data_IF_155332832417
#
_entry.id   IF_155332832417
#
_cell.length_a   1.000
_cell.length_b   1.000
_cell.length_c   1.000
_cell.angle_alpha   90.00
_cell.angle_beta   90.00
_cell.angle_gamma   90.00
#
_symmetry.space_group_name_H-M   'P 1'
#
loop_
_entity.id
_entity.type
_entity.pdbx_description
1 polymer ?
#
# COMPACT_ATOMS: atom_id res chain seq x y z
N UNK A 1 20.49 -18.00 -28.51
CA UNK A 1 20.72 -16.78 -27.42
C UNK A 1 19.86 -16.41 -26.65
N UNK A 2 19.63 -17.04 -25.11
CA UNK A 2 18.68 -16.58 -23.61
C UNK A 2 18.60 -15.12 -23.33
N UNK A 3 17.87 -14.39 -23.61
CA UNK A 3 18.03 -13.22 -23.22
C UNK A 3 17.00 -13.06 -21.67
N UNK A 4 17.66 -13.79 -20.77
CA UNK A 4 16.88 -13.99 -19.41
C UNK A 4 15.83 -12.65 -19.01
N UNK A 5 14.82 -13.03 -18.08
CA UNK A 5 13.87 -12.11 -17.80
C UNK A 5 14.30 -11.76 -16.83
N UNK A 6 15.09 -11.26 -16.23
CA UNK A 6 15.93 -10.94 -15.23
C UNK A 6 14.74 -9.10 -14.87
N UNK A 7 14.95 -8.40 -15.85
CA UNK A 7 14.23 -7.16 -15.38
C UNK A 7 12.95 -7.10 -15.22
N UNK A 8 11.94 -8.42 -15.55
CA UNK A 8 10.14 -8.73 -15.42
C UNK A 8 10.21 -9.36 -13.77
N UNK A 9 11.18 -10.00 -13.80
CA UNK A 9 11.43 -10.48 -12.55
C UNK A 9 11.14 -9.72 -11.24
N UNK A 10 12.24 -8.13 -11.24
CA UNK A 10 12.85 -7.48 -10.09
C UNK A 10 11.53 -6.52 -10.18
N UNK A 11 10.94 -6.30 -11.54
CA UNK A 11 9.73 -5.59 -11.14
C UNK A 11 8.42 -6.44 -10.51
N UNK A 12 8.45 -7.43 -10.60
CA UNK A 12 7.19 -8.36 -9.89
C UNK A 12 7.80 -9.01 -8.56
N UNK A 13 8.55 -8.69 -8.10
CA UNK A 13 9.29 -9.22 -7.26
C UNK A 13 8.56 -7.46 -6.02
N UNK A 14 9.23 -6.53 -6.89
CA UNK A 14 9.01 -5.21 -6.00
C UNK A 14 7.72 -4.60 -5.71
N UNK A 15 6.80 -4.84 -6.67
CA UNK A 15 5.48 -5.00 -6.71
C UNK A 15 4.84 -6.00 -5.61
N UNK A 16 5.25 -7.20 -5.52
CA UNK A 16 4.62 -8.14 -4.62
C UNK A 16 5.45 -7.66 -2.97
N UNK A 17 6.31 -6.97 -2.75
CA UNK A 17 7.01 -6.51 -1.57
C UNK A 17 5.85 -4.99 -0.97
N UNK A 18 5.46 -4.61 -1.99
CA UNK A 18 4.74 -2.94 -1.65
C UNK A 18 3.43 -3.68 -1.55
N UNK A 19 2.75 -4.64 -2.20
CA UNK A 19 1.38 -5.28 -1.59
C UNK A 19 1.69 -6.06 -0.16
N UNK A 20 2.43 -6.98 0.38
CA UNK A 20 3.12 -7.48 1.68
C UNK A 20 3.11 -6.33 2.48
N UNK A 21 4.00 -5.40 2.23
CA UNK A 21 3.62 -4.34 2.90
C UNK A 21 2.61 -3.82 3.77
N UNK A 22 1.78 -3.31 2.33
CA UNK A 22 0.64 -2.32 2.23
C UNK A 22 -0.32 -3.70 3.63
N UNK A 23 -0.67 -4.93 2.71
CA UNK A 23 -1.25 -5.68 3.70
C UNK A 23 -0.88 -6.26 5.12
N UNK A 24 0.24 -6.15 5.28
CA UNK A 24 0.76 -6.51 6.84
C UNK A 24 0.83 -5.18 7.84
N UNK A 25 0.93 -4.34 6.91
CA UNK A 25 0.64 -2.89 7.77
C UNK A 25 -0.49 -2.23 8.05
N UNK A 26 -1.68 -2.52 7.36
CA UNK A 26 -3.04 -2.17 7.33
C UNK A 26 -3.84 -3.02 8.51
N UNK A 27 -3.42 -4.39 8.39
CA UNK A 27 -3.67 -5.60 9.50
C UNK A 27 -3.49 -4.95 11.00
N UNK A 28 -2.18 -4.45 11.03
CA UNK A 28 -1.75 -3.57 12.32
C UNK A 28 -2.86 -2.63 13.13
N UNK A 29 -3.01 -2.86 14.29
CA UNK A 29 -4.26 -1.61 15.07
C UNK A 29 -3.12 -0.35 14.65
N UNK A 30 -2.03 -0.28 14.82
CA UNK A 30 -1.16 1.21 14.71
C UNK A 30 -0.76 1.64 13.32
N UNK A 31 -1.53 0.82 11.94
CA UNK A 31 -1.23 1.30 10.83
C UNK A 31 -0.19 0.91 9.80
N UNK A 32 0.19 1.03 9.03
CA UNK A 32 1.21 1.06 8.01
C UNK A 32 1.53 2.68 8.21
N UNK A 33 3.22 2.44 8.38
CA UNK A 33 4.29 3.94 8.54
C UNK A 33 4.84 3.59 7.01
N UNK A 34 4.21 5.48 6.55
CA UNK A 34 4.98 6.17 5.59
C UNK A 34 6.08 6.13 5.69
N UNK A 35 6.91 6.46 6.76
CA UNK A 35 8.28 6.51 6.34
C UNK A 35 9.11 5.27 6.19
N UNK A 36 8.60 4.02 6.77
CA UNK A 36 9.38 3.12 6.70
C UNK A 36 8.90 2.60 5.42
N UNK A 37 7.64 2.81 4.83
CA UNK A 37 7.44 2.93 3.33
C UNK A 37 8.18 3.65 2.55
N UNK A 38 8.84 4.52 2.75
CA UNK A 38 9.88 5.48 1.79
C UNK A 38 11.00 4.66 2.36
N UNK A 39 11.64 4.36 2.98
CA UNK A 39 12.52 3.56 3.59
C UNK A 39 12.50 2.53 2.66
N UNK A 40 12.10 1.43 2.95
CA UNK A 40 11.97 0.47 1.76
C UNK A 40 11.69 0.70 -0.07
N UNK A 41 10.97 1.66 -0.05
CA UNK A 41 10.73 1.15 -1.44
C UNK A 41 11.09 2.91 -2.65
N UNK A 42 11.56 3.63 -1.48
CA UNK A 42 12.09 4.91 -1.76
C UNK A 42 10.85 5.80 -2.79
N UNK A 43 9.47 5.62 -2.20
CA UNK A 43 8.50 6.34 -2.99
C UNK A 43 7.93 6.79 -1.58
N UNK A 44 7.22 7.81 -1.60
CA UNK A 44 6.09 8.63 -1.12
C UNK A 44 4.63 7.94 -0.85
N UNK A 45 4.74 7.24 0.18
CA UNK A 45 2.84 6.44 0.30
C UNK A 45 2.12 7.40 0.06
N UNK A 46 1.55 8.55 -0.05
CA UNK A 46 1.17 9.85 -0.08
C UNK A 46 0.68 10.22 -1.12
N UNK A 47 1.90 9.84 -1.83
CA UNK A 47 1.87 10.18 -3.30
C UNK A 47 1.68 9.51 -4.26
N UNK A 48 2.38 8.18 -4.16
CA UNK A 48 2.01 6.96 -4.93
C UNK A 48 0.07 6.68 -4.72
N UNK A 49 -0.36 6.93 -3.93
CA UNK A 49 -1.83 6.41 -3.49
C UNK A 49 -2.44 7.47 -3.12
N UNK A 50 -2.31 8.99 -3.46
CA UNK A 50 -3.35 9.68 -2.99
C UNK A 50 -4.64 9.34 -3.54
N UNK A 51 -4.95 9.03 -4.75
CA UNK A 51 -6.28 8.38 -5.20
C UNK A 51 -6.93 7.70 -4.63
N UNK A 52 -6.12 6.26 -4.11
CA UNK A 52 -6.65 5.63 -2.92
C UNK A 52 -6.77 6.10 -1.56
N UNK A 53 -6.07 6.68 -1.22
CA UNK A 53 -6.15 7.60 0.20
C UNK A 53 -6.97 8.27 0.31
N UNK A 54 -7.65 9.30 -0.63
CA UNK A 54 -8.78 10.10 -1.08
C UNK A 54 -9.97 9.64 -0.65
N UNK A 55 -9.94 8.69 -1.99
CA UNK A 55 -11.39 7.39 -1.76
C UNK A 55 -11.45 7.01 -0.32
N UNK A 56 -11.00 6.77 0.24
CA UNK A 56 -11.02 5.53 1.32
C UNK A 56 -11.16 6.82 2.91
N UNK A 57 -10.78 8.55 2.70
CA UNK A 57 -10.39 8.95 3.65
C UNK A 57 -12.08 9.44 4.01
N UNK A 58 -12.84 9.58 2.11
CA UNK A 58 -13.88 10.10 2.36
C UNK A 58 -15.29 9.24 2.38
N UNK A 59 -14.72 7.89 2.42
CA UNK A 59 -15.46 6.79 3.16
C UNK A 59 -14.90 6.68 4.39
N UNK A 60 -14.48 6.90 5.18
CA UNK A 60 -14.15 7.44 6.53
C UNK A 60 -13.67 5.61 6.78
N UNK A 61 -13.02 5.26 6.05
CA UNK A 61 -12.47 3.30 6.15
C UNK A 61 -11.13 3.69 6.51
N UNK A 62 -10.25 4.79 6.22
CA UNK A 62 -8.77 4.97 6.68
C UNK A 62 -8.83 6.58 7.54
N UNK A 63 -7.55 6.11 8.02
CA UNK A 63 -7.05 7.75 8.67
C UNK A 63 -5.71 7.49 8.64
N UNK A 64 -5.74 9.00 8.25
CA UNK A 64 -3.83 9.59 7.92
C UNK A 64 -3.60 10.18 9.61
N UNK A 65 -2.45 10.12 10.44
CA UNK A 65 -2.09 10.84 10.94
C UNK A 65 -0.90 10.91 11.23
N UNK A 66 0.07 11.63 11.21
CA UNK A 66 1.56 11.91 11.31
C UNK A 66 1.95 11.28 10.21
N UNK A 67 2.75 10.24 10.59
CA UNK A 67 3.45 8.69 9.52
C UNK A 67 2.20 8.31 9.35
N UNK A 68 1.21 7.36 10.16
CA UNK A 68 0.97 6.52 9.96
C UNK A 68 -0.75 6.46 8.94
N UNK A 69 -0.78 5.51 8.48
CA UNK A 69 -1.79 5.16 7.86
C UNK A 69 -2.54 3.78 8.40
N UNK A 70 -3.85 3.78 9.09
CA UNK A 70 -4.47 3.01 9.73
C UNK A 70 -5.90 3.10 8.96
N UNK A 71 -6.55 1.70 9.67
CA UNK A 71 -7.69 1.33 9.27
C UNK A 71 -8.83 1.90 10.21
N UNK A 72 -10.10 2.63 10.15
CA UNK A 72 -10.50 2.61 10.96
C UNK A 72 -11.61 1.48 11.41
N UNK A 73 -12.00 1.41 12.41
CA UNK A 73 -12.91 -0.04 12.76
C UNK A 73 -13.87 -0.72 11.79
N UNK A 74 -14.73 0.39 11.22
CA UNK A 74 -15.10 0.02 9.87
C UNK A 74 -14.37 -0.33 8.77
N UNK A 75 -13.25 0.35 8.45
CA UNK A 75 -11.62 0.13 7.62
C UNK A 75 -11.46 -1.63 7.99
N UNK A 76 -11.19 -2.09 8.44
CA UNK A 76 -11.00 -3.23 9.35
C UNK A 76 -11.80 -4.42 8.77
N UNK A 77 -13.28 -3.84 8.68
CA UNK A 77 -14.08 -5.01 7.95
C UNK A 77 -13.85 -5.55 6.19
N UNK A 78 -13.50 -4.41 5.98
CA UNK A 78 -13.23 -4.17 4.40
C UNK A 78 -11.33 -4.49 4.03
N UNK A 79 -10.26 -5.28 5.43
CA UNK A 79 -9.13 -5.41 5.06
C UNK A 79 -8.41 -6.07 3.87
N UNK A 80 -9.61 -6.98 3.19
CA UNK A 80 -8.76 -7.61 1.93
C UNK A 80 -9.17 -6.70 0.83
N UNK A 81 -10.39 -6.08 0.66
CA UNK A 81 -10.97 -5.24 -0.77
C UNK A 81 -9.92 -4.14 -0.35
N UNK A 82 -9.82 -3.34 0.51
CA UNK A 82 -8.48 -2.19 1.08
C UNK A 82 -7.41 -2.07 0.50
N UNK A 83 -6.68 -3.59 0.37
CA UNK A 83 -5.82 -3.94 0.49
C UNK A 83 -5.56 -4.14 -1.30
N UNK A 84 -6.73 -4.97 -1.84
CA UNK A 84 -6.55 -4.73 -3.12
C UNK A 84 -7.09 -3.80 -3.58
N UNK A 85 -7.33 -2.45 -3.48
CA UNK A 85 -7.75 -1.41 -3.90
C UNK A 85 -6.26 -0.31 -4.04
N UNK A 86 -5.15 -0.56 -3.43
CA UNK A 86 -3.77 -0.24 -3.25
C UNK A 86 -3.05 -0.55 -4.61
N UNK A 87 -3.62 -2.24 -4.26
CA UNK A 87 -2.85 -3.12 -5.77
C UNK A 87 -3.50 -2.68 -6.87
N UNK A 88 -4.69 -2.62 -7.01
CA UNK A 88 -4.82 -2.24 -8.64
C UNK A 88 -5.28 -1.07 -8.97
N UNK A 89 -5.09 -0.18 -8.33
CA UNK A 89 -5.51 1.20 -8.79
C UNK A 89 -4.50 2.43 -9.10
N UNK A 90 -3.13 2.31 -8.80
CA UNK A 90 -2.46 3.33 -8.50
C UNK A 90 -0.53 2.53 -8.70
N UNK A 91 -0.46 1.25 -8.87
CA UNK A 91 0.47 0.64 -9.43
C UNK A 91 0.97 0.35 -10.69
N UNK A 92 -0.14 0.57 -11.33
CA UNK A 92 -0.36 0.45 -13.21
C UNK A 92 0.14 1.66 -13.79
#
# INVERSE_FOLDING_TARGET
QHKLPLENSEILNREQQIIEFIYLGLRQTEGLSMDEFYHCFGKQFDTVFSSTIENLQNRKLIQTKEDRCFLTPSGMLFLDSIADMFINHDLS
#
